data_IF_978886578744
#
_entry.id   IF_978886578744
#
_cell.length_a   1.000
_cell.length_b   1.000
_cell.length_c   1.000
_cell.angle_alpha   90.00
_cell.angle_beta   90.00
_cell.angle_gamma   90.00
#
_symmetry.space_group_name_H-M   'P 1'
#
loop_
_entity.id
_entity.type
_entity.pdbx_description
1 polymer ?
#
# COMPACT_ATOMS: atom_id res chain seq x y z
N UNK A 1 20.63 -16.39 8.36
CA UNK A 1 19.45 -15.64 9.08
C UNK A 1 18.82 -15.48 8.61
N UNK A 2 17.53 -15.38 8.43
CA UNK A 2 16.42 -14.50 7.47
C UNK A 2 16.32 -13.29 8.26
N UNK A 3 16.20 -12.67 6.88
CA UNK A 3 16.28 -10.96 7.21
C UNK A 3 15.07 -10.48 6.61
N UNK A 4 14.09 -10.35 8.31
CA UNK A 4 12.76 -9.60 8.28
C UNK A 4 12.23 -8.74 7.56
N UNK A 5 13.80 -7.76 7.00
CA UNK A 5 13.66 -6.52 6.58
C UNK A 5 13.06 -6.57 5.01
N UNK A 6 13.38 -7.55 4.24
CA UNK A 6 13.09 -7.72 3.11
C UNK A 6 11.55 -7.54 3.04
N UNK A 7 10.65 -8.45 4.02
CA UNK A 7 9.50 -8.38 3.83
C UNK A 7 8.46 -7.03 4.24
N UNK A 8 9.37 -6.38 5.25
CA UNK A 8 8.92 -5.24 5.74
C UNK A 8 8.90 -4.26 4.90
N UNK A 9 10.09 -3.90 3.88
CA UNK A 9 10.82 -2.78 2.78
C UNK A 9 9.39 -3.19 1.88
N UNK A 10 9.37 -4.07 1.32
CA UNK A 10 7.71 -4.41 0.31
C UNK A 10 6.91 -4.28 1.00
N UNK A 11 5.74 -4.39 2.23
CA UNK A 11 5.09 -3.78 2.58
C UNK A 11 4.70 -2.36 2.81
N UNK A 12 6.03 -1.68 3.30
CA UNK A 12 6.08 -0.13 3.07
C UNK A 12 5.71 -0.15 1.25
N UNK A 13 6.37 -0.68 0.69
CA UNK A 13 6.10 -0.22 -0.15
C UNK A 13 5.11 -0.11 -1.42
N UNK A 14 4.61 -1.28 -0.65
CA UNK A 14 3.21 -1.90 -1.29
C UNK A 14 2.36 -0.70 -0.62
N UNK A 15 2.20 -0.11 0.37
CA UNK A 15 0.97 0.88 1.53
C UNK A 15 1.70 2.44 0.92
N UNK A 16 2.99 2.60 0.56
CA UNK A 16 3.65 3.89 0.05
C UNK A 16 2.85 4.48 -0.98
N UNK A 17 3.35 5.97 -1.70
CA UNK A 17 2.36 6.29 -3.09
C UNK A 17 1.01 6.32 -3.07
N UNK A 18 0.68 7.36 -2.07
CA UNK A 18 -0.68 7.51 -1.75
C UNK A 18 -2.02 6.11 -1.97
N UNK A 19 -1.54 5.24 -1.44
CA UNK A 19 -2.23 4.01 -1.81
C UNK A 19 -2.47 3.53 -3.43
N UNK A 20 -1.09 4.20 -4.32
CA UNK A 20 -0.99 3.52 -5.67
C UNK A 20 -1.95 2.27 -5.69
N UNK A 21 -1.09 1.11 -4.75
CA UNK A 21 -1.27 -0.09 -5.40
C UNK A 21 -2.62 -0.89 -4.99
N UNK A 22 -2.97 -0.10 -3.77
CA UNK A 22 -4.57 -0.23 -3.91
C UNK A 22 -5.26 0.00 -4.84
N UNK A 23 -5.10 1.17 -5.22
CA UNK A 23 -6.16 2.00 -6.11
C UNK A 23 -5.76 0.85 -8.03
N UNK A 24 -4.78 0.80 -7.75
CA UNK A 24 -4.37 0.33 -9.34
C UNK A 24 -4.74 -2.01 -9.18
N UNK A 25 -5.02 -2.45 -7.94
CA UNK A 25 -5.19 -3.55 -7.64
C UNK A 25 -6.30 -4.07 -7.74
N UNK A 26 -6.89 -3.33 -7.05
CA UNK A 26 -8.73 -3.53 -6.38
C UNK A 26 -9.16 -3.97 -7.05
N UNK A 27 -9.25 -3.67 -8.65
CA UNK A 27 -9.97 -3.90 -10.03
C UNK A 27 -9.06 -3.74 -11.51
N UNK A 28 -7.94 -4.85 -11.35
CA UNK A 28 -7.03 -5.00 -12.46
C UNK A 28 -8.00 -6.18 -13.40
N UNK A 29 -8.40 -5.93 -14.53
CA UNK A 29 -9.09 -6.71 -15.35
C UNK A 29 -10.68 -7.15 -14.89
N UNK A 30 -11.17 -7.06 -13.82
CA UNK A 30 -12.20 -7.41 -13.62
C UNK A 30 -11.89 -8.53 -12.29
N UNK A 31 -10.96 -8.30 -12.05
CA UNK A 31 -10.03 -9.28 -10.52
C UNK A 31 -9.46 -8.17 -9.80
N UNK A 32 -9.72 -8.71 -8.95
CA UNK A 32 -9.09 -7.74 -7.32
C UNK A 32 -7.89 -8.56 -6.83
N UNK A 33 -6.74 -7.63 -7.56
CA UNK A 33 -5.33 -8.55 -7.26
C UNK A 33 -4.93 -7.98 -5.74
N UNK A 34 -5.44 -6.89 -5.18
CA UNK A 34 -5.35 -6.14 -3.84
C UNK A 34 -5.35 -7.36 -2.70
N UNK A 35 -6.40 -7.97 -3.27
CA UNK A 35 -6.79 -9.29 -2.34
C UNK A 35 -5.10 -10.49 -2.37
N UNK A 36 -4.85 -10.31 -3.39
CA UNK A 36 -3.71 -11.72 -3.54
C UNK A 36 -2.48 -11.38 -2.93
N UNK A 37 -2.12 -9.85 -3.16
CA UNK A 37 -1.03 -9.05 -2.91
C UNK A 37 -1.34 -9.34 -1.42
N UNK A 38 -1.95 -9.15 -0.57
CA UNK A 38 -2.55 -8.69 0.85
C UNK A 38 -2.29 -10.48 1.51
N UNK A 39 -2.87 -11.36 0.90
CA UNK A 39 -2.76 -12.67 1.15
C UNK A 39 -1.10 -13.54 1.35
N UNK A 40 -0.47 -12.99 -0.18
CA UNK A 40 1.09 -13.62 -0.59
C UNK A 40 1.60 -13.15 1.01
N UNK A 41 1.72 -11.68 1.14
CA UNK A 41 2.60 -10.91 2.49
C UNK A 41 1.82 -11.77 3.75
N UNK A 42 0.75 -12.08 4.20
CA UNK A 42 0.69 -12.97 5.13
C UNK A 42 1.02 -13.99 5.07
N UNK A 43 1.06 -15.17 4.21
CA UNK A 43 1.55 -16.24 4.26
C UNK A 43 3.16 -16.42 4.10
N UNK A 44 4.04 -15.16 3.54
CA UNK A 44 4.93 -15.00 3.89
C UNK A 44 5.58 -14.44 5.15
N UNK A 45 5.05 -13.71 5.79
CA UNK A 45 5.20 -14.32 6.87
C UNK A 45 5.20 -15.36 7.92
N UNK A 46 3.79 -16.53 7.58
CA UNK A 46 3.73 -17.25 8.75
C UNK A 46 4.99 -17.85 8.31
N UNK A 47 5.49 -18.44 7.27
CA UNK A 47 6.47 -18.95 6.40
C UNK A 47 7.57 -18.62 7.17
N UNK A 48 7.98 -17.28 7.14
CA UNK A 48 9.51 -17.02 8.08
C UNK A 48 9.02 -17.16 9.28
N UNK A 49 8.17 -17.06 9.92
CA UNK A 49 8.38 -17.09 11.48
C UNK A 49 8.42 -18.23 11.48
N UNK A 50 7.80 -19.91 10.53
CA UNK A 50 7.91 -21.06 10.81
C UNK A 50 9.54 -21.35 10.83
N UNK A 51 10.45 -21.13 10.06
CA UNK A 51 11.49 -21.02 9.84
C UNK A 51 12.66 -20.61 10.81
N UNK A 52 12.35 -19.55 11.01
CA UNK A 52 12.77 -18.77 12.38
C UNK A 52 13.47 -19.46 13.46
N UNK A 53 14.51 -19.18 13.77
CA UNK A 53 14.95 -20.28 14.73
C UNK A 53 15.57 -21.85 14.40
N UNK A 54 15.32 -22.27 13.11
CA UNK A 54 15.13 -23.87 13.00
C UNK A 54 16.57 -24.21 13.20
N UNK A 55 16.97 -25.85 13.94
CA UNK A 55 17.73 -26.30 13.62
C UNK A 55 17.01 -27.55 13.97
N UNK A 56 18.50 -28.34 12.83
CA UNK A 56 18.20 -29.31 12.83
C UNK A 56 19.33 -30.54 13.62
N UNK A 57 18.78 -31.23 14.42
CA UNK A 57 20.04 -32.17 15.14
C UNK A 57 19.56 -33.41 14.20
N UNK A 58 20.51 -34.20 13.64
CA UNK A 58 21.15 -35.38 12.87
C UNK A 58 20.68 -36.66 13.51
N UNK A 59 21.01 -36.45 14.83
CA UNK A 59 20.90 -37.74 15.61
C UNK A 59 19.52 -37.74 15.95
N UNK A 60 18.29 -37.35 15.82
CA UNK A 60 17.43 -37.26 15.96
C UNK A 60 16.42 -37.73 14.82
N UNK A 61 16.71 -37.80 13.45
CA UNK A 61 15.92 -37.85 12.13
C UNK A 61 14.92 -38.53 12.33
N UNK A 62 14.86 -39.45 12.95
CA UNK A 62 13.54 -40.43 12.68
C UNK A 62 12.24 -40.50 13.21
N UNK A 63 11.39 -39.83 14.55
CA UNK A 63 10.23 -39.28 14.66
C UNK A 63 10.42 -37.69 13.94
N UNK A 64 11.28 -37.35 13.86
CA UNK A 64 11.45 -35.38 13.59
C UNK A 64 11.75 -35.20 12.40
N UNK A 65 11.04 -36.04 11.25
CA UNK A 65 11.13 -36.26 9.66
C UNK A 65 10.48 -35.29 9.38
N UNK A 66 9.02 -35.06 10.01
CA UNK A 66 8.16 -34.06 9.68
C UNK A 66 8.62 -32.66 10.24
N UNK A 67 9.34 -32.49 10.82
CA UNK A 67 10.13 -31.10 11.59
C UNK A 67 10.74 -30.73 10.08
N UNK A 68 11.68 -31.73 9.24
CA UNK A 68 12.09 -31.13 7.93
C UNK A 68 11.18 -30.90 7.04
N UNK A 69 10.18 -31.89 6.63
CA UNK A 69 8.84 -31.35 6.23
C UNK A 69 8.31 -30.11 6.04
N UNK A 70 8.30 -29.70 7.47
CA UNK A 70 7.76 -28.18 7.80
C UNK A 70 8.19 -27.27 7.69
N UNK A 71 9.75 -27.13 8.19
CA UNK A 71 11.31 -26.60 6.87
C UNK A 71 10.55 -26.34 5.19
N UNK A 72 10.60 -27.22 4.82
CA UNK A 72 10.83 -27.33 3.41
C UNK A 72 9.24 -27.09 2.63
N UNK A 73 8.27 -27.23 3.44
CA UNK A 73 6.72 -26.61 3.52
C UNK A 73 6.76 -24.88 3.42
N UNK A 74 7.78 -24.48 4.22
CA UNK A 74 7.93 -23.39 4.99
C UNK A 74 7.94 -22.30 3.62
N UNK A 75 9.11 -22.97 3.01
CA UNK A 75 10.14 -22.20 2.11
C UNK A 75 9.05 -22.27 0.97
N UNK A 76 8.67 -23.51 0.83
CA UNK A 76 7.46 -23.72 -0.37
C UNK A 76 6.37 -22.72 -0.51
N UNK A 77 5.81 -22.26 0.77
CA UNK A 77 4.53 -21.33 1.01
C UNK A 77 5.32 -20.22 0.88
N UNK A 78 6.29 -19.70 1.08
CA UNK A 78 6.61 -18.63 0.52
C UNK A 78 6.81 -18.06 -0.77
N UNK A 79 7.37 -19.30 -1.04
CA UNK A 79 7.80 -19.04 -2.91
C UNK A 79 6.64 -19.17 -3.72
N UNK A 80 5.68 -19.67 -3.30
CA UNK A 80 4.34 -19.70 -4.00
C UNK A 80 3.91 -18.80 -4.06
N UNK A 81 3.73 -17.73 -2.66
CA UNK A 81 3.36 -16.34 -2.49
C UNK A 81 4.38 -15.44 -3.38
N UNK A 82 5.88 -15.36 -3.82
CA UNK A 82 6.29 -14.62 -4.36
C UNK A 82 5.97 -14.97 -5.90
N UNK A 83 5.42 -16.52 -6.03
CA UNK A 83 5.39 -16.33 -7.66
C UNK A 83 3.75 -16.10 -7.79
N UNK A 84 3.00 -15.93 -6.99
CA UNK A 84 1.24 -15.33 -7.19
C UNK A 84 1.76 -13.58 -6.95
N UNK A 85 2.91 -13.05 -6.09
CA UNK A 85 2.97 -11.53 -6.19
C UNK A 85 3.64 -11.03 -7.18
N UNK A 86 4.53 -12.38 -8.17
CA UNK A 86 5.36 -11.69 -9.98
C UNK A 86 4.03 -11.91 -10.60
N UNK A 87 3.03 -12.72 -10.89
CA UNK A 87 1.93 -13.03 -11.33
C UNK A 87 1.26 -11.47 -11.75
N UNK A 88 0.60 -11.40 -10.38
CA UNK A 88 -0.32 -9.93 -10.30
C UNK A 88 0.46 -8.89 -10.30
N UNK A 89 2.08 -8.55 -10.26
CA UNK A 89 2.76 -7.36 -10.14
C UNK A 89 3.17 -6.98 -11.71
N UNK A 90 3.89 -8.41 -12.26
CA UNK A 90 4.87 -8.10 -13.77
C UNK A 90 3.80 -8.59 -14.97
N UNK A 91 2.98 -9.05 -14.55
CA UNK A 91 1.19 -9.39 -15.48
C UNK A 91 2.42 -10.99 -16.39
N UNK A 92 3.06 -11.38 -16.32
CA UNK A 92 3.49 -12.42 -17.18
C UNK A 92 3.19 -13.52 -16.56
N UNK A 93 2.91 -15.11 -17.40
CA UNK A 93 2.43 -16.05 -16.70
C UNK A 93 3.85 -17.17 -16.69
N UNK A 94 4.89 -16.47 -16.88
CA UNK A 94 6.55 -16.71 -16.43
C UNK A 94 6.52 -17.11 -14.66
N UNK A 95 6.78 -18.21 -14.78
CA UNK A 95 7.36 -19.09 -13.00
C UNK A 95 8.93 -18.44 -13.55
N UNK A 96 9.22 -17.40 -12.55
CA UNK A 96 10.63 -16.80 -12.27
C UNK A 96 11.82 -17.86 -11.99
N UNK A 97 13.17 -17.64 -12.64
CA UNK A 97 13.99 -18.61 -12.12
C UNK A 97 13.72 -20.00 -12.80
N UNK A 98 12.70 -19.87 -13.86
CA UNK A 98 12.59 -21.09 -14.61
C UNK A 98 13.59 -21.32 -15.46
N UNK A 99 14.22 -23.04 -15.26
CA UNK A 99 15.77 -23.43 -16.13
C UNK A 99 16.82 -23.16 -15.37
N UNK A 100 16.88 -22.41 -14.41
CA UNK A 100 18.21 -22.45 -13.46
C UNK A 100 18.44 -23.60 -13.18
N UNK A 101 19.91 -23.47 -12.70
CA UNK A 101 20.55 -24.82 -12.27
C UNK A 101 21.69 -24.32 -11.21
N UNK A 102 21.28 -24.11 -10.09
CA UNK A 102 22.73 -23.33 -9.47
C UNK A 102 22.47 -23.89 -8.05
N UNK A 103 21.20 -24.06 -7.99
CA UNK A 103 21.14 -24.31 -6.52
C UNK A 103 21.94 -25.87 -6.43
N UNK A 104 20.65 -26.74 -6.35
CA UNK A 104 21.69 -27.96 -6.54
C UNK A 104 22.05 -28.80 -7.56
N UNK A 105 23.42 -28.66 -7.17
CA UNK A 105 24.80 -29.15 -7.54
C UNK A 105 24.92 -30.39 -7.87
N UNK A 106 24.43 -31.13 -7.04
CA UNK A 106 24.35 -32.98 -6.90
C UNK A 106 23.03 -33.37 -7.55
N UNK A 107 21.98 -32.47 -8.54
CA UNK A 107 20.87 -33.26 -8.97
C UNK A 107 21.06 -34.45 -10.10
N UNK A 108 20.65 -35.69 -9.14
CA UNK A 108 20.56 -36.90 -9.58
C UNK A 108 19.51 -36.96 -10.60
N UNK A 109 18.54 -35.73 -10.61
CA UNK A 109 17.13 -36.25 -11.63
C UNK A 109 17.54 -34.97 -12.89
N UNK A 110 18.38 -33.86 -13.05
CA UNK A 110 18.59 -33.35 -13.72
C UNK A 110 17.36 -32.15 -14.56
N UNK A 111 17.01 -32.03 -13.47
CA UNK A 111 15.85 -30.51 -13.48
C UNK A 111 16.63 -29.45 -13.06
N UNK A 112 15.62 -27.98 -13.51
CA UNK A 112 15.86 -26.95 -12.85
C UNK A 112 15.73 -27.25 -11.50
N UNK A 113 15.68 -25.80 -10.81
CA UNK A 113 16.54 -25.57 -9.11
C UNK A 113 15.07 -25.86 -8.51
N UNK A 114 13.75 -25.04 -9.83
CA UNK A 114 12.15 -25.14 -8.95
C UNK A 114 11.84 -26.87 -8.96
N UNK A 115 11.74 -27.17 -9.97
CA UNK A 115 11.11 -28.43 -10.43
C UNK A 115 12.29 -29.90 -9.24
N UNK A 116 13.34 -29.20 -9.53
CA UNK A 116 14.26 -30.14 -8.37
C UNK A 116 13.95 -30.00 -6.66
N UNK A 117 13.18 -28.50 -6.36
CA UNK A 117 12.99 -28.40 -4.77
C UNK A 117 11.37 -28.77 -5.02
N UNK A 118 10.64 -28.95 -5.54
CA UNK A 118 9.11 -29.42 -5.38
C UNK A 118 9.40 -30.85 -5.65
N UNK A 119 10.54 -31.60 -5.87
CA UNK A 119 10.44 -32.90 -6.00
C UNK A 119 11.21 -33.27 -4.25
N UNK A 120 12.10 -32.38 -3.79
CA UNK A 120 12.72 -32.21 -2.58
C UNK A 120 11.34 -32.71 -1.81
N UNK A 121 10.20 -31.55 -1.82
CA UNK A 121 8.80 -32.01 -1.30
C UNK A 121 8.32 -32.78 -1.02
N UNK A 122 7.65 -33.34 -2.27
CA UNK A 122 7.22 -34.36 -2.56
C UNK A 122 7.33 -35.52 -2.44
N UNK A 123 9.23 -36.07 -2.11
CA UNK A 123 10.09 -37.16 -1.34
C UNK A 123 10.23 -37.37 0.00
N UNK A 124 10.05 -36.33 0.52
CA UNK A 124 10.04 -35.69 2.12
C UNK A 124 9.11 -35.69 2.84
N UNK A 125 8.11 -35.47 1.88
CA UNK A 125 6.42 -35.81 2.93
C UNK A 125 5.30 -35.26 2.35
N UNK A 126 5.43 -34.74 1.11
CA UNK A 126 3.94 -34.55 0.59
C UNK A 126 3.81 -35.73 -0.13
N UNK A 127 4.04 -36.92 -0.61
CA UNK A 127 3.71 -37.79 -1.48
C UNK A 127 5.15 -38.80 -1.54
N UNK A 128 5.56 -39.15 -0.55
CA UNK A 128 6.76 -40.10 -0.49
C UNK A 128 6.42 -41.62 -0.69
N UNK A 129 4.83 -42.19 -1.08
CA UNK A 129 5.17 -43.46 -1.17
C UNK A 129 3.91 -43.66 -2.50
N UNK A 130 4.08 -42.24 -3.25
CA UNK A 130 3.36 -42.08 -4.83
C UNK A 130 3.91 -40.89 -5.59
N UNK A 131 5.16 -41.08 -5.76
CA UNK A 131 5.90 -40.28 -6.48
C UNK A 131 6.19 -40.78 -8.10
N UNK A 132 5.73 -39.95 -8.87
CA UNK A 132 5.23 -40.15 -10.41
C UNK A 132 6.37 -39.45 -10.49
N UNK A 133 7.33 -39.68 -11.81
CA UNK A 133 8.22 -38.91 -12.56
C UNK A 133 7.27 -39.51 -14.12
N UNK A 134 6.28 -38.02 -14.57
CA UNK A 134 5.63 -37.54 -15.63
C UNK A 134 5.25 -39.30 -16.39
N UNK A 135 4.46 -38.82 -17.65
CA UNK A 135 3.79 -39.74 -18.87
C UNK A 135 4.07 -40.84 -19.06
N UNK A 136 4.97 -41.31 -18.20
CA UNK A 136 5.31 -43.05 -18.81
C UNK A 136 4.94 -44.33 -17.59
N UNK A 137 4.08 -44.00 -16.29
CA UNK A 137 3.94 -44.20 -15.66
C UNK A 137 5.05 -44.89 -14.84
N UNK A 138 6.30 -44.89 -14.66
CA UNK A 138 7.39 -44.53 -13.43
C UNK A 138 6.88 -44.38 -11.99
N UNK A 139 6.77 -45.26 -11.34
CA UNK A 139 5.80 -44.87 -10.23
C UNK A 139 7.61 -45.36 -9.06
N UNK A 140 7.53 -43.55 -8.34
CA UNK A 140 8.67 -44.37 -7.39
C UNK A 140 7.99 -44.29 -5.80
N UNK A 141 8.79 -44.93 -4.57
CA UNK A 141 8.88 -44.94 -3.76
C UNK A 141 9.74 -44.41 -2.47
N UNK A 142 9.68 -43.43 -1.39
CA UNK A 142 10.71 -42.91 -0.55
C UNK A 142 10.74 -44.02 0.56
N UNK A 143 11.62 -44.07 0.46
CA UNK A 143 12.05 -44.94 2.39
C UNK A 143 12.04 -43.74 3.48
N UNK A 144 12.35 -44.46 4.76
CA UNK A 144 12.30 -43.08 5.35
C UNK A 144 13.90 -42.08 5.33
N UNK A 145 13.61 -40.91 5.83
CA UNK A 145 14.81 -40.24 5.75
C UNK A 145 15.88 -40.60 6.76
N UNK A 146 16.92 -40.25 6.65
CA UNK A 146 18.17 -40.81 7.00
C UNK A 146 19.31 -39.52 7.09
N UNK A 147 20.32 -39.54 7.86
CA UNK A 147 21.58 -38.77 7.93
C UNK A 147 22.59 -39.98 8.13
N UNK A 148 23.61 -39.24 7.19
CA UNK A 148 25.01 -39.78 7.18
C UNK A 148 25.05 -41.24 6.07
N UNK A 149 24.62 -41.47 5.69
CA UNK A 149 24.20 -42.89 4.26
C UNK A 149 25.01 -42.07 3.13
N UNK A 150 25.41 -40.69 3.15
CA UNK A 150 26.11 -40.45 1.93
C UNK A 150 27.15 -39.27 2.49
N UNK A 151 28.33 -38.67 2.25
CA UNK A 151 28.93 -37.41 2.50
C UNK A 151 28.18 -36.24 1.56
N UNK A 152 27.61 -36.21 0.42
CA UNK A 152 27.21 -35.72 -0.07
C UNK A 152 25.73 -34.89 0.24
N UNK A 153 25.27 -35.43 1.28
CA UNK A 153 23.98 -34.76 1.51
C UNK A 153 23.71 -34.71 3.29
N UNK A 154 23.08 -33.69 3.35
CA UNK A 154 23.00 -33.95 5.15
C UNK A 154 21.27 -34.73 5.42
N UNK A 155 20.47 -34.84 4.58
CA UNK A 155 19.56 -35.57 4.68
C UNK A 155 18.87 -36.60 3.29
N UNK A 156 18.56 -37.68 3.15
CA UNK A 156 18.77 -38.26 2.28
C UNK A 156 18.21 -39.51 2.77
N UNK A 157 17.84 -40.15 1.41
CA UNK A 157 16.79 -41.06 1.49
C UNK A 157 16.76 -42.28 0.26
N UNK A 158 16.29 -43.81 -0.10
CA UNK A 158 16.42 -44.20 -0.73
C UNK A 158 14.83 -44.14 -1.87
N UNK A 159 15.02 -43.70 -3.28
CA UNK A 159 14.22 -43.90 -3.92
C UNK A 159 13.35 -45.50 -4.46
N UNK A 160 12.65 -46.11 -4.21
CA UNK A 160 12.57 -47.18 -5.11
C UNK A 160 11.45 -47.52 -6.63
N UNK A 161 12.23 -48.20 -7.26
CA UNK A 161 11.37 -47.89 -8.36
C UNK A 161 9.84 -49.38 -8.41
N UNK A 162 9.11 -49.60 -9.21
CA UNK A 162 8.06 -50.42 -9.49
C UNK A 162 8.76 -51.41 -9.90
N UNK A 163 9.50 -50.32 -10.99
CA UNK A 163 10.11 -51.47 -12.14
C UNK A 163 11.66 -52.56 -11.12
N UNK A 164 11.51 -53.80 -10.87
CA UNK A 164 12.70 -54.24 -10.44
C UNK A 164 14.30 -54.60 -11.31
N UNK A 165 13.94 -53.85 -12.43
CA UNK A 165 14.92 -53.79 -13.72
C UNK A 165 15.60 -52.67 -13.46
N UNK A 166 15.00 -51.59 -12.56
CA UNK A 166 15.73 -50.73 -12.19
C UNK A 166 16.36 -50.40 -11.04
N UNK A 167 17.65 -49.90 -10.97
CA UNK A 167 18.14 -49.25 -9.76
C UNK A 167 17.69 -48.39 -9.08
N UNK A 168 17.57 -48.64 -7.68
CA UNK A 168 17.45 -47.24 -6.45
C UNK A 168 18.21 -46.09 -6.68
N UNK A 169 17.69 -45.20 -6.31
CA UNK A 169 18.19 -43.82 -6.94
C UNK A 169 18.44 -43.45 -4.64
N UNK A 170 19.48 -42.95 -4.86
CA UNK A 170 20.34 -41.73 -3.19
C UNK A 170 19.51 -40.58 -3.60
N UNK A 171 18.70 -39.95 -3.50
CA UNK A 171 18.03 -38.91 -3.05
C UNK A 171 18.16 -37.94 -1.74
N UNK A 172 19.01 -36.58 -2.16
CA UNK A 172 19.00 -35.65 -0.72
C UNK A 172 19.00 -34.54 -1.43
N UNK A 173 19.33 -33.75 0.31
CA UNK A 173 19.36 -32.59 -0.49
C UNK A 173 20.18 -32.05 1.36
N UNK A 174 21.28 -30.77 1.31
CA UNK A 174 21.87 -30.18 2.01
C UNK A 174 21.35 -28.92 2.33
N UNK A 175 20.98 -28.61 3.75
CA UNK A 175 20.18 -27.33 4.54
C UNK A 175 21.12 -26.16 3.79
N UNK A 176 21.76 -26.00 3.23
CA UNK A 176 22.39 -24.94 2.82
C UNK A 176 21.93 -24.68 1.64
N UNK A 177 21.49 -25.81 0.46
CA UNK A 177 21.12 -25.67 -0.88
C UNK A 177 19.80 -25.21 -0.89
N UNK A 178 18.96 -25.62 0.51
CA UNK A 178 17.76 -25.44 0.89
C UNK A 178 17.24 -23.95 0.79
N UNK A 179 18.28 -23.12 2.20
CA UNK A 179 18.38 -21.64 2.41
C UNK A 179 19.11 -21.09 1.07
N UNK A 180 20.12 -21.60 0.38
CA UNK A 180 20.74 -20.77 -1.25
C UNK A 180 19.15 -20.48 -1.81
N UNK A 181 18.44 -21.79 -2.38
CA UNK A 181 16.95 -21.72 -3.15
C UNK A 181 16.10 -20.33 -2.41
N UNK A 182 15.67 -20.40 -1.26
CA UNK A 182 14.78 -19.63 -0.35
C UNK A 182 15.66 -18.36 -0.19
N UNK A 183 17.19 -17.94 -0.23
CA UNK A 183 17.35 -16.55 0.05
C UNK A 183 17.00 -16.24 -1.76
N UNK A 184 17.47 -16.90 -2.65
CA UNK A 184 17.49 -16.56 -4.17
C UNK A 184 15.66 -15.85 -4.53
N UNK A 185 14.71 -16.89 -3.83
CA UNK A 185 13.53 -16.32 -3.96
C UNK A 185 13.18 -15.29 -3.28
N UNK A 186 13.69 -15.33 -2.30
CA UNK A 186 12.72 -14.18 -1.33
C UNK A 186 13.56 -12.91 -1.39
N UNK A 187 14.88 -12.59 -2.09
CA UNK A 187 15.76 -11.35 -2.09
C UNK A 187 14.63 -10.93 -3.82
N UNK A 188 13.60 -11.77 -4.25
CA UNK A 188 13.07 -11.06 -5.52
C UNK A 188 11.88 -10.39 -4.89
N UNK A 189 11.43 -10.49 -3.57
CA UNK A 189 10.32 -9.73 -3.35
C UNK A 189 11.16 -7.75 -3.48
N UNK A 190 12.20 -7.49 -3.09
CA UNK A 190 13.06 -6.41 -3.43
C UNK A 190 12.77 -5.87 -4.95
N UNK A 191 13.23 -6.99 -6.10
CA UNK A 191 13.03 -6.40 -7.12
C UNK A 191 11.39 -6.40 -7.20
N UNK A 192 10.21 -7.07 -7.23
CA UNK A 192 8.80 -6.83 -7.17
C UNK A 192 8.71 -5.48 -6.60
N UNK A 193 9.15 -4.62 -5.24
CA UNK A 193 8.48 -3.73 -4.71
C UNK A 193 9.35 -2.20 -5.41
N UNK A 194 10.78 -2.66 -6.40
CA UNK A 194 11.21 -1.95 -7.37
C UNK A 194 9.88 -1.66 -8.68
N UNK A 195 9.55 -2.88 -8.98
CA UNK A 195 8.64 -2.69 -9.79
C UNK A 195 7.17 -2.06 -9.60
N UNK A 196 6.83 -2.18 -8.22
CA UNK A 196 5.89 -1.34 -8.09
C UNK A 196 6.04 0.37 -7.87
N UNK A 197 7.24 0.78 -7.99
CA UNK A 197 7.53 2.08 -7.53
C UNK A 197 7.92 2.32 -9.03
N UNK A 198 7.89 1.80 -9.88
CA UNK A 198 8.60 1.72 -11.17
C UNK A 198 6.93 2.36 -11.85
N UNK A 199 6.18 1.50 -11.97
CA UNK A 199 4.12 1.71 -12.02
C UNK A 199 3.88 3.15 -11.73
N UNK A 200 4.09 2.92 -10.52
CA UNK A 200 3.81 4.83 -9.47
C UNK A 200 4.33 5.72 -10.38
N UNK A 201 5.52 5.38 -10.61
CA UNK A 201 6.40 6.62 -11.42
C UNK A 201 5.94 6.98 -12.77
N UNK A 202 5.80 5.45 -13.58
CA UNK A 202 4.66 6.13 -14.56
C UNK A 202 3.68 6.85 -14.62
N UNK A 203 2.65 6.11 -13.83
CA UNK A 203 1.23 6.70 -13.21
C UNK A 203 1.28 8.23 -13.65
N UNK A 204 2.01 8.90 -12.15
CA UNK A 204 2.17 10.28 -11.69
C UNK A 204 2.82 10.78 -12.88
N UNK A 205 3.60 10.04 -13.98
CA UNK A 205 4.01 11.04 -15.43
C UNK A 205 2.96 11.01 -16.26
N UNK A 206 2.17 10.28 -16.14
CA UNK A 206 0.65 9.84 -17.19
C UNK A 206 -0.14 11.25 -16.65
N UNK A 207 0.12 11.11 -15.48
CA UNK A 207 -0.94 12.53 -14.86
C UNK A 207 -0.73 13.56 -14.88
N UNK A 208 0.88 13.99 -14.82
CA UNK A 208 1.68 15.52 -14.85
C UNK A 208 1.71 15.55 -16.77
N UNK A 209 1.34 15.11 -17.44
CA UNK A 209 1.24 15.32 -19.06
C UNK A 209 -0.27 15.61 -19.56
N UNK A 210 -1.36 14.79 -18.55
CA UNK A 210 -2.57 15.47 -18.69
C UNK A 210 -2.79 16.31 -18.11
N UNK A 211 -2.60 17.67 -18.66
CA UNK A 211 -2.74 19.05 -18.25
C UNK A 211 -4.67 18.81 -17.83
N UNK A 212 -5.08 19.80 -16.10
CA UNK A 212 -5.63 20.20 -15.77
C UNK A 212 -6.29 21.08 -16.42
N UNK A 213 -7.80 20.99 -17.28
CA UNK A 213 -8.67 21.66 -17.99
C UNK A 213 -9.02 23.08 -16.98
N UNK A 214 -8.19 24.37 -17.67
CA UNK A 214 -8.56 25.61 -17.31
C UNK A 214 -10.18 25.86 -17.31
N UNK A 215 -10.49 26.16 -16.74
CA UNK A 215 -12.15 27.76 -16.31
C UNK A 215 -11.79 28.86 -16.44
N UNK A 216 -12.77 29.42 -16.21
CA UNK A 216 -12.90 31.45 -16.38
C UNK A 216 -13.77 31.33 -15.04
N UNK A 217 -14.41 30.46 -14.62
CA UNK A 217 -15.39 30.38 -13.28
C UNK A 217 -14.94 29.75 -12.43
N UNK A 218 -14.64 30.32 -10.85
CA UNK A 218 -13.61 29.37 -10.03
C UNK A 218 -14.46 28.41 -9.57
N UNK A 219 -15.89 28.35 -9.79
CA UNK A 219 -17.13 27.75 -8.97
C UNK A 219 -16.34 25.83 -10.33
N UNK A 220 -16.88 26.23 -11.18
CA UNK A 220 -16.30 24.94 -12.24
C UNK A 220 -15.13 24.61 -12.20
N UNK A 221 -13.75 25.40 -12.03
CA UNK A 221 -12.42 24.85 -11.49
C UNK A 221 -12.28 24.16 -10.20
N UNK A 222 -13.11 24.71 -9.01
CA UNK A 222 -13.28 23.45 -7.84
C UNK A 222 -13.61 22.75 -8.28
N UNK A 223 -15.03 22.35 -9.26
CA UNK A 223 -15.52 21.30 -8.98
C UNK A 223 -14.39 20.01 -9.94
N UNK A 224 -13.76 20.67 -10.90
CA UNK A 224 -12.85 20.12 -11.50
C UNK A 224 -11.73 19.53 -10.75
N UNK A 225 -11.20 20.67 -9.97
CA UNK A 225 -10.04 19.83 -9.23
C UNK A 225 -10.81 18.89 -8.23
N UNK A 226 -11.65 19.15 -7.59
CA UNK A 226 -12.40 17.86 -6.83
C UNK A 226 -12.09 16.30 -7.81
N UNK A 227 -12.93 16.22 -9.16
CA UNK A 227 -12.51 15.26 -9.67
C UNK A 227 -10.94 14.54 -9.39
N UNK A 228 -9.90 15.74 -10.20
CA UNK A 228 -8.90 15.79 -10.13
C UNK A 228 -8.06 14.74 -9.20
N UNK A 229 -8.57 15.40 -7.64
CA UNK A 229 -7.73 14.90 -6.39
C UNK A 229 -8.22 13.15 -6.24
N UNK A 230 -9.15 12.94 -6.77
CA UNK A 230 -9.75 11.45 -6.24
C UNK A 230 -8.63 10.64 -7.86
N UNK A 231 -8.73 11.41 -8.95
CA UNK A 231 -7.68 10.68 -9.52
C UNK A 231 -6.20 10.68 -9.61
N UNK A 232 -5.44 11.92 -8.92
CA UNK A 232 -4.59 12.05 -8.64
C UNK A 232 -3.95 11.43 -7.58
N UNK A 233 -5.31 11.49 -6.63
CA UNK A 233 -5.04 9.75 -4.70
C UNK A 233 -4.06 11.22 -3.81
N UNK A 234 -4.62 12.39 -4.16
CA UNK A 234 -4.62 13.34 -3.16
C UNK A 234 -4.46 12.44 -1.61
N UNK A 235 -4.36 13.97 -0.87
CA UNK A 235 -4.21 13.77 0.74
C UNK A 235 -5.69 14.50 1.29
N UNK A 236 -6.20 14.41 2.44
CA UNK A 236 -7.39 14.79 3.29
C UNK A 236 -6.86 15.88 3.50
N UNK A 237 -6.02 17.24 3.05
CA UNK A 237 -5.53 18.37 3.58
C UNK A 237 -6.05 19.10 2.15
N UNK A 238 -5.82 18.56 0.78
CA UNK A 238 -5.94 18.97 -0.26
C UNK A 238 -8.02 18.73 -0.10
N UNK A 239 -8.33 17.51 -0.07
CA UNK A 239 -9.64 17.23 -0.20
C UNK A 239 -10.42 18.47 1.05
N UNK A 240 -10.18 18.30 2.20
CA UNK A 240 -10.73 19.50 2.39
C UNK A 240 -10.93 21.04 2.45
N UNK A 241 -9.29 21.47 1.98
CA UNK A 241 -9.40 22.66 1.29
C UNK A 241 -10.17 23.33 0.08
N UNK A 242 -10.44 21.89 -0.89
CA UNK A 242 -11.02 22.25 -2.11
C UNK A 242 -12.51 22.27 -1.67
N UNK A 243 -13.09 21.75 -0.62
CA UNK A 243 -14.64 21.49 -0.06
C UNK A 243 -14.50 23.09 0.88
N UNK A 244 -13.49 23.55 1.85
CA UNK A 244 -13.72 24.74 2.13
C UNK A 244 -14.35 26.11 1.02
N UNK A 245 -13.15 25.85 0.16
CA UNK A 245 -12.95 26.87 -0.71
C UNK A 245 -14.66 26.73 -1.71
N UNK A 246 -14.90 25.77 -1.72
CA UNK A 246 -16.20 25.54 -2.48
C UNK A 246 -17.23 26.29 -1.67
N UNK A 247 -17.60 25.84 -0.58
CA UNK A 247 -18.17 26.64 0.68
C UNK A 247 -18.58 28.28 0.57
N UNK A 248 -17.36 28.60 0.56
CA UNK A 248 -16.48 29.90 0.20
C UNK A 248 -17.41 30.96 -0.41
N UNK A 249 -17.23 30.41 -2.05
CA UNK A 249 -17.92 30.83 -3.36
C UNK A 249 -19.37 30.38 -3.51
N UNK A 250 -19.94 29.43 -2.84
CA UNK A 250 -21.10 28.98 -2.99
C UNK A 250 -22.07 30.29 -1.66
N UNK A 251 -21.79 30.35 -0.92
CA UNK A 251 -22.17 31.08 0.12
C UNK A 251 -22.92 32.27 -0.59
N UNK A 252 -24.65 32.58 0.10
CA UNK A 252 -25.43 33.58 -0.81
C UNK A 252 -25.17 34.46 0.89
N UNK A 253 -24.56 36.05 -0.13
CA UNK A 253 -24.70 37.12 0.71
C UNK A 253 -25.60 37.71 0.63
N UNK A 254 -26.36 38.16 1.80
CA UNK A 254 -27.70 38.95 2.32
C UNK A 254 -27.16 39.97 2.57
N UNK A 255 -26.20 40.38 3.25
CA UNK A 255 -25.79 42.07 3.80
C UNK A 255 -24.75 42.29 2.97
N UNK A 256 -25.44 43.45 2.26
CA UNK A 256 -24.82 44.55 1.77
C UNK A 256 -23.86 45.17 1.66
N UNK A 257 -23.31 45.21 3.29
CA UNK A 257 -22.59 45.90 3.73
C UNK A 257 -21.40 44.90 4.10
N UNK A 258 -21.33 43.92 3.73
CA UNK A 258 -20.03 43.02 3.48
C UNK A 258 -19.56 42.76 2.01
N UNK A 259 -20.23 43.08 0.87
CA UNK A 259 -19.73 42.80 -0.27
C UNK A 259 -19.08 43.02 -0.57
N UNK A 260 -18.07 44.31 -0.70
CA UNK A 260 -16.79 44.65 -1.07
C UNK A 260 -15.73 43.96 -0.41
N UNK A 261 -15.73 44.23 0.87
CA UNK A 261 -14.67 43.38 1.46
C UNK A 261 -14.92 41.33 1.41
N UNK A 262 -16.22 41.09 1.15
CA UNK A 262 -16.35 39.70 0.35
C UNK A 262 -15.41 39.47 -1.04
N UNK A 263 -15.80 40.29 -2.00
CA UNK A 263 -15.24 40.14 -2.86
C UNK A 263 -14.13 40.42 -2.90
N UNK A 264 -13.08 41.57 -2.39
CA UNK A 264 -11.75 41.59 -2.21
C UNK A 264 -11.39 40.04 -1.48
N UNK A 265 -12.02 39.59 -0.40
CA UNK A 265 -11.27 38.52 -0.23
C UNK A 265 -11.24 37.17 -0.89
N UNK A 266 -12.68 36.71 -1.68
CA UNK A 266 -12.64 36.17 -2.56
C UNK A 266 -11.76 35.89 -3.90
N UNK A 267 -11.36 37.58 -4.24
CA UNK A 267 -10.23 37.67 -4.66
C UNK A 267 -8.88 37.25 -4.42
N UNK A 268 -8.84 37.12 -2.93
CA UNK A 268 -7.58 36.70 -2.53
C UNK A 268 -7.54 34.95 -2.59
N UNK A 269 -8.84 34.22 -2.07
CA UNK A 269 -8.94 33.22 -1.84
C UNK A 269 -8.57 32.09 -3.24
N UNK A 270 -8.94 33.26 -4.29
CA UNK A 270 -8.60 32.44 -6.06
C UNK A 270 -6.80 32.38 -6.24
N UNK A 271 -6.52 33.02 -5.56
CA UNK A 271 -4.49 32.61 -5.85
C UNK A 271 -4.92 31.57 -5.11
N UNK A 272 -5.06 30.91 -4.05
CA UNK A 272 -5.11 29.67 -3.29
C UNK A 272 -5.70 28.59 -4.37
N UNK A 273 -6.45 29.31 -5.22
CA UNK A 273 -7.41 28.04 -6.18
C UNK A 273 -6.10 28.10 -7.27
N UNK A 274 -5.58 29.10 -7.72
CA UNK A 274 -4.35 29.13 -8.74
C UNK A 274 -3.57 28.12 -8.26
N UNK A 275 -2.85 28.17 -6.96
CA UNK A 275 -2.04 27.41 -5.85
C UNK A 275 -2.05 26.05 -6.19
N UNK A 276 -3.10 25.70 -5.59
CA UNK A 276 -3.83 24.41 -5.66
C UNK A 276 -3.97 23.61 -7.00
N UNK A 277 -4.22 24.53 -8.31
CA UNK A 277 -4.40 24.02 -9.56
C UNK A 277 -2.69 23.44 -9.97
N UNK A 278 -1.90 24.48 -9.48
CA UNK A 278 -0.31 24.18 -10.15
C UNK A 278 0.36 22.53 -9.14
N UNK A 279 -0.04 22.46 -7.70
CA UNK A 279 0.90 21.23 -7.25
C UNK A 279 -0.61 20.63 -7.68
N UNK A 280 -1.50 20.20 -7.42
CA UNK A 280 -2.64 19.18 -7.94
C UNK A 280 -2.11 18.81 -9.55
N UNK A 281 -2.03 19.50 -10.37
CA UNK A 281 -0.99 19.20 -11.87
C UNK A 281 -0.05 18.53 -11.67
N UNK A 282 0.46 19.22 -10.10
CA UNK A 282 2.61 18.23 -10.29
C UNK A 282 2.28 17.04 -9.47
N UNK A 283 1.16 16.55 -9.10
CA UNK A 283 0.67 15.41 -8.02
C UNK A 283 2.31 15.85 -6.97
N UNK A 284 2.04 17.68 -6.16
CA UNK A 284 2.64 17.48 -5.23
C UNK A 284 1.81 17.87 -4.22
N UNK A 285 1.38 17.27 -3.15
CA UNK A 285 0.96 17.12 -1.79
C UNK A 285 1.79 17.70 -0.99
N UNK A 286 2.26 18.47 -0.65
CA UNK A 286 3.32 19.66 0.37
C UNK A 286 2.12 20.44 0.43
N UNK A 287 2.11 21.79 1.87
CA UNK A 287 1.45 22.08 2.19
C UNK A 287 1.46 23.64 1.28
N UNK A 288 0.43 24.37 1.28
CA UNK A 288 0.24 25.37 0.27
C UNK A 288 1.06 26.51 1.07
N UNK A 289 1.48 27.33 0.35
CA UNK A 289 2.08 29.01 0.65
C UNK A 289 1.02 29.75 1.55
N UNK A 290 -0.25 29.33 0.44
CA UNK A 290 -1.20 30.89 0.70
C UNK A 290 -2.08 30.26 1.35
N UNK A 291 -1.91 28.63 2.14
CA UNK A 291 -3.47 28.67 2.63
C UNK A 291 -3.98 28.84 4.07
N UNK A 292 -2.60 29.52 4.80
CA UNK A 292 -3.44 30.92 5.72
C UNK A 292 -4.66 31.61 5.60
N UNK A 293 -4.96 31.98 4.08
CA UNK A 293 -5.99 32.88 3.26
C UNK A 293 -7.17 31.87 3.50
N UNK A 294 -7.31 30.78 3.62
CA UNK A 294 -8.09 29.99 3.85
C UNK A 294 -8.35 29.62 5.46
N UNK A 295 -7.12 29.14 5.79
CA UNK A 295 -7.18 28.83 7.60
C UNK A 295 -6.00 29.76 8.00
N UNK A 296 -7.07 31.03 8.30
CA UNK A 296 -6.58 31.63 9.81
C UNK A 296 -6.38 31.14 10.56
N UNK A 297 -4.90 31.81 11.43
CA UNK A 297 -4.85 31.59 13.14
C UNK A 297 -6.43 31.97 13.99
N UNK A 298 -6.22 31.15 14.91
CA UNK A 298 -7.83 31.70 16.10
C UNK A 298 -7.01 32.89 16.58
N UNK A 299 -7.58 34.02 16.58
CA UNK A 299 -7.28 34.44 18.24
C UNK A 299 -7.28 34.55 19.06
N UNK A 300 -6.68 34.50 20.30
CA UNK A 300 -6.37 34.10 21.45
C UNK A 300 -7.92 34.11 22.40
N UNK A 301 -8.08 35.74 22.05
CA UNK A 301 -9.27 36.27 22.52
C UNK A 301 -10.81 36.09 22.32
N UNK A 302 -10.93 35.22 20.93
CA UNK A 302 -11.97 34.67 20.34
C UNK A 302 -12.20 33.11 20.44
N UNK A 303 -10.72 32.31 20.55
CA UNK A 303 -10.28 30.84 20.13
C UNK A 303 -11.63 30.04 20.29
N UNK A 304 -11.67 30.31 22.01
CA UNK A 304 -12.66 28.75 22.41
C UNK A 304 -14.30 29.08 21.80
N UNK A 305 -14.86 30.47 21.70
CA UNK A 305 -16.15 30.59 20.93
C UNK A 305 -15.95 30.31 19.75
N UNK A 306 -14.95 30.90 18.66
CA UNK A 306 -14.32 30.30 17.38
C UNK A 306 -14.47 28.99 16.93
N UNK A 307 -13.88 28.14 17.98
CA UNK A 307 -13.34 26.78 17.68
C UNK A 307 -14.85 25.80 17.89
N UNK A 308 -15.66 26.39 18.89
CA UNK A 308 -16.96 26.17 18.98
C UNK A 308 -18.08 26.52 17.97
N UNK A 309 -17.83 27.24 17.44
CA UNK A 309 -19.35 28.32 16.17
C UNK A 309 -18.60 26.81 14.94
N UNK A 310 -17.34 26.96 14.71
CA UNK A 310 -16.91 26.11 13.71
C UNK A 310 -17.08 24.71 13.73
N UNK A 311 -17.65 24.48 15.11
CA UNK A 311 -17.76 22.94 15.23
C UNK A 311 -19.64 22.63 14.94
N UNK A 312 -19.80 23.54 15.18
CA UNK A 312 -21.45 23.78 14.91
C UNK A 312 -21.75 24.25 13.47
N UNK A 313 -20.71 25.33 12.48
CA UNK A 313 -21.11 25.07 11.14
C UNK A 313 -20.79 24.30 10.46
N UNK A 314 -19.69 23.56 10.91
CA UNK A 314 -19.36 21.45 9.97
C UNK A 314 -20.81 20.72 10.51
N UNK A 315 -21.31 20.72 11.36
CA UNK A 315 -23.04 20.33 11.54
C UNK A 315 -22.62 18.86 12.54
N UNK A 316 -21.37 19.17 13.44
CA UNK A 316 -21.12 17.72 14.12
C UNK A 316 -22.03 18.49 15.25
N UNK A 317 -22.50 19.66 15.91
CA UNK A 317 -23.19 19.71 17.12
C UNK A 317 -24.10 20.44 16.91
N UNK A 318 -25.53 20.02 17.20
CA UNK A 318 -26.45 21.30 17.85
C UNK A 318 -26.33 21.49 19.15
N UNK A 319 -25.31 23.09 19.47
CA UNK A 319 -25.20 23.58 20.75
C UNK A 319 -25.88 24.59 21.22
N UNK A 320 -26.44 24.68 22.34
CA UNK A 320 -27.43 25.14 22.92
C UNK A 320 -26.88 26.69 23.52
N UNK A 321 -25.55 27.39 23.27
CA UNK A 321 -24.76 27.86 23.56
C UNK A 321 -24.35 28.88 22.17
N UNK A 322 -24.84 28.21 20.73
CA UNK A 322 -24.82 28.82 19.84
C UNK A 322 -25.08 30.87 19.53
N UNK A 323 -25.69 30.60 20.16
CA UNK A 323 -26.20 32.17 20.30
C UNK A 323 -25.25 33.50 20.99
N UNK A 324 -24.32 32.71 22.37
CA UNK A 324 -23.72 33.35 22.86
C UNK A 324 -22.20 32.95 22.14
N UNK A 325 -21.79 32.01 21.31
CA UNK A 325 -20.66 32.16 20.53
C UNK A 325 -20.39 32.57 19.45
N UNK A 326 -21.95 32.88 19.00
CA UNK A 326 -21.50 34.49 17.72
C UNK A 326 -21.72 35.74 18.20
N UNK A 327 -22.57 36.02 19.28
CA UNK A 327 -22.17 37.29 20.10
C UNK A 327 -21.14 37.33 20.10
N UNK A 328 -20.34 36.89 20.79
CA UNK A 328 -18.96 37.22 20.84
C UNK A 328 -18.17 37.71 19.87
N UNK A 329 -18.08 36.41 18.70
CA UNK A 329 -17.11 36.35 17.85
C UNK A 329 -17.54 37.89 16.76
N UNK A 330 -18.51 37.46 16.61
CA UNK A 330 -19.28 38.70 15.84
C UNK A 330 -19.22 40.38 16.38
N UNK A 331 -18.94 40.68 17.57
CA UNK A 331 -18.53 41.81 18.87
C UNK A 331 -16.88 41.79 18.22
N UNK A 332 -16.41 40.99 18.34
CA UNK A 332 -14.96 41.05 18.11
C UNK A 332 -14.72 41.25 16.42
N UNK A 333 -15.07 40.90 15.76
CA UNK A 333 -14.90 40.88 14.05
C UNK A 333 -15.60 41.51 13.45
N UNK A 334 -16.44 42.66 14.65
CA UNK A 334 -17.06 43.98 13.63
C UNK A 334 -16.68 44.71 13.04
N UNK A 335 -15.22 44.99 13.38
CA UNK A 335 -14.58 46.06 12.44
C UNK A 335 -14.29 45.69 10.78
N UNK A 336 -14.34 44.43 11.03
CA UNK A 336 -14.14 43.77 9.61
C UNK A 336 -15.32 43.65 8.73
N UNK A 337 -16.42 42.41 9.69
CA UNK A 337 -17.27 42.16 9.01
C UNK A 337 -18.06 42.44 9.59
N UNK A 338 -19.81 42.62 9.41
CA UNK A 338 -21.05 42.28 10.13
C UNK A 338 -21.58 41.26 10.07
N UNK A 339 -21.49 40.13 11.06
CA UNK A 339 -22.40 38.54 11.28
C UNK A 339 -23.35 39.11 12.16
N UNK A 340 -24.87 38.37 11.75
CA UNK A 340 -25.68 38.07 12.07
C UNK A 340 -26.41 36.61 12.47
N UNK A 341 -26.91 36.67 13.47
CA UNK A 341 -27.51 35.25 13.58
C UNK A 341 -28.53 34.63 12.54
N UNK A 342 -29.27 35.08 12.15
CA UNK A 342 -30.30 35.14 11.09
C UNK A 342 -29.68 34.81 9.81
N UNK A 343 -28.23 35.30 9.38
CA UNK A 343 -27.67 34.58 8.56
C UNK A 343 -27.93 33.11 8.41
N UNK A 344 -27.46 32.09 7.33
CA UNK A 344 -27.38 31.24 6.65
C UNK A 344 -26.22 30.16 7.37
N UNK A 345 -25.92 29.68 7.66
CA UNK A 345 -24.42 28.83 8.35
C UNK A 345 -23.66 28.76 7.16
N UNK A 346 -23.92 28.85 6.08
CA UNK A 346 -22.73 29.25 5.29
C UNK A 346 -22.55 30.96 4.87
N UNK A 347 -23.59 31.32 4.97
CA UNK A 347 -22.79 33.19 5.06
C UNK A 347 -21.83 33.83 6.24
N UNK A 348 -22.37 33.23 7.26
CA UNK A 348 -21.38 33.06 8.66
C UNK A 348 -20.37 32.42 8.55
N UNK A 349 -20.35 31.29 8.06
CA UNK A 349 -19.13 30.52 7.27
C UNK A 349 -17.71 31.79 6.71
N UNK A 350 -18.33 31.91 5.52
CA UNK A 350 -17.63 32.85 4.87
C UNK A 350 -17.15 34.15 5.60
N UNK A 351 -18.37 34.98 6.22
CA UNK A 351 -18.17 36.40 7.01
C UNK A 351 -16.70 35.82 8.14
N UNK A 352 -16.92 34.42 8.66
CA UNK A 352 -15.89 34.67 10.16
C UNK A 352 -14.08 34.20 9.04
N UNK A 353 -14.05 33.84 7.99
CA UNK A 353 -13.11 34.11 7.12
C UNK A 353 -12.52 34.97 6.78
N UNK A 354 -13.44 35.68 6.43
CA UNK A 354 -13.42 37.24 5.72
C UNK A 354 -12.57 38.14 7.19
N UNK A 355 -13.31 37.71 7.96
CA UNK A 355 -13.07 38.44 9.25
C UNK A 355 -11.94 38.17 9.75
N UNK A 356 -11.53 36.76 9.79
CA UNK A 356 -10.30 36.64 10.52
C UNK A 356 -8.91 37.09 9.35
N UNK A 357 -9.33 36.85 8.15
CA UNK A 357 -8.53 37.12 7.36
C UNK A 357 -7.59 38.58 7.48
N UNK A 358 -9.08 39.54 7.53
CA UNK A 358 -8.70 40.95 7.54
C UNK A 358 -8.42 41.75 8.64
N UNK A 359 -8.51 40.86 9.64
CA UNK A 359 -7.98 40.55 11.36
C UNK A 359 -6.39 40.42 11.15
N UNK A 360 -6.54 39.27 10.91
CA UNK A 360 -4.46 39.28 10.53
C UNK A 360 -3.98 40.23 9.91
N UNK A 361 -4.31 40.47 8.96
CA UNK A 361 -4.18 41.14 7.66
C UNK A 361 -3.70 42.88 8.22
N UNK A 362 -4.30 43.08 9.67
CA UNK A 362 -4.32 44.49 10.11
C UNK A 362 -3.34 44.80 11.08
N UNK A 363 -2.76 43.14 11.80
CA UNK A 363 -1.76 43.45 12.93
C UNK A 363 -0.63 43.02 12.50
#
# INVERSE_FOLDING_TARGET
MINFNIIQDFRDQVNANSHYTWYAYRNKNGKNYWNIICACMDWIDVGLECMDGFSFDRKKLGARGLEVFTYISAIDIVWESIQQLHRAIINENEVPFSGEKEVFINDVLHKDDNAYFKHIRAVFGAHPVNLSKDKNNDKWFASWPTTGIHEKYDVALYLYNVDPSKDDIIFGFKFAELNEFFAKRYNHLSYLAKKLEEQYQDYKSSLILNEIRPTTNIEDQLDILEEELNKRLSNDYFEHLVDQIKRIYKATVTNENNRETIEDYRGKVKRVVEELTIKIQNVDYTDLEMDHIVYSNHPQEIHYELSKLFECLYGHRKDEAYDYYIERVSKFLNPYVQIGKTMSADEIFLLLHVGLYNYWDSV
#
